data_IF_075801442089
#
_entry.id   IF_075801442089
#
_cell.length_a   1.000
_cell.length_b   1.000
_cell.length_c   1.000
_cell.angle_alpha   90.00
_cell.angle_beta   90.00
_cell.angle_gamma   90.00
#
_symmetry.space_group_name_H-M   'P 1'
#
loop_
_entity.id
_entity.type
_entity.pdbx_description
1 polymer ?
#
# COMPACT_ATOMS: atom_id res chain seq x y z
N UNK A 1 14.57 10.94 18.37
CA UNK A 1 13.49 11.45 19.37
C UNK A 1 12.40 10.28 18.74
N UNK A 2 11.88 9.35 19.96
CA UNK A 2 10.89 8.64 19.90
C UNK A 2 9.89 9.69 19.94
N UNK A 3 9.10 10.26 18.77
CA UNK A 3 7.41 10.92 19.18
C UNK A 3 6.62 10.13 19.92
N UNK A 4 6.19 10.37 21.39
CA UNK A 4 5.31 9.83 22.06
C UNK A 4 3.84 9.70 20.91
N UNK A 5 3.72 8.35 20.46
CA UNK A 5 2.33 8.23 20.04
C UNK A 5 0.95 8.09 20.41
N UNK A 6 0.25 9.22 20.43
CA UNK A 6 -0.64 9.39 21.61
C UNK A 6 -2.26 8.27 20.38
N UNK A 7 -2.54 7.41 20.94
CA UNK A 7 -3.37 7.16 20.21
C UNK A 7 -4.27 7.60 19.71
N UNK A 8 -4.89 6.90 17.79
CA UNK A 8 -6.04 7.67 17.35
C UNK A 8 -6.94 7.82 18.05
N UNK A 9 -7.93 9.15 17.89
CA UNK A 9 -8.97 9.28 18.62
C UNK A 9 -10.22 8.28 18.57
N UNK A 10 -10.44 8.12 17.58
CA UNK A 10 -11.69 7.07 17.38
C UNK A 10 -11.02 5.63 17.88
N UNK A 11 -9.85 5.27 17.79
CA UNK A 11 -9.51 4.02 18.22
C UNK A 11 -10.06 2.89 17.00
N UNK A 12 -10.35 1.59 17.67
CA UNK A 12 -10.86 0.77 16.66
C UNK A 12 -12.05 0.90 16.00
N UNK A 13 -12.43 2.18 16.08
CA UNK A 13 -13.70 2.34 15.13
C UNK A 13 -13.69 3.42 13.81
N UNK A 14 -12.18 3.98 13.96
CA UNK A 14 -11.95 4.33 12.67
C UNK A 14 -11.75 3.26 11.76
N UNK A 15 -12.02 4.57 10.69
CA UNK A 15 -12.21 3.93 9.40
C UNK A 15 -11.04 3.50 8.70
N UNK A 16 -10.03 2.71 8.13
CA UNK A 16 -8.96 2.65 7.46
C UNK A 16 -8.99 2.09 6.21
N UNK A 17 -8.23 2.82 5.26
CA UNK A 17 -7.73 2.36 3.64
C UNK A 17 -6.53 2.41 3.35
N UNK A 18 -5.71 0.97 3.64
CA UNK A 18 -4.68 0.51 3.41
C UNK A 18 -4.69 0.17 1.60
N UNK A 19 -3.63 0.94 1.10
CA UNK A 19 -3.19 0.90 -0.32
C UNK A 19 -1.84 1.34 -0.65
N UNK A 20 -1.67 0.45 -1.80
CA UNK A 20 -0.15 0.33 -2.43
C UNK A 20 -0.15 1.61 -3.38
N UNK A 21 0.81 1.98 -3.92
CA UNK A 21 0.85 2.86 -4.89
C UNK A 21 -0.19 2.54 -6.12
N UNK A 22 -0.75 3.93 -7.19
CA UNK A 22 -1.61 3.30 -8.18
C UNK A 22 -0.25 3.09 -9.37
N UNK A 23 -0.75 2.44 -10.30
CA UNK A 23 -0.39 2.12 -11.47
C UNK A 23 -0.59 3.13 -12.56
N UNK A 24 0.21 2.91 -13.82
CA UNK A 24 1.11 1.75 -14.09
C UNK A 24 2.48 1.93 -13.08
N UNK A 25 3.10 0.80 -12.86
CA UNK A 25 4.10 1.12 -12.44
C UNK A 25 5.49 0.41 -13.13
N UNK A 26 6.48 1.09 -12.36
CA UNK A 26 8.17 0.87 -13.24
C UNK A 26 7.92 1.52 -14.41
N UNK A 27 7.17 2.57 -14.31
CA UNK A 27 7.96 3.28 -15.85
C UNK A 27 8.28 4.63 -15.13
N UNK A 28 8.70 5.28 -16.38
CA UNK A 28 9.65 6.49 -16.12
C UNK A 28 8.02 7.52 -16.69
N UNK A 29 7.23 8.13 -15.61
CA UNK A 29 6.49 8.78 -15.24
C UNK A 29 6.61 10.31 -14.73
N UNK A 30 5.85 11.25 -14.84
CA UNK A 30 5.54 12.34 -14.44
C UNK A 30 5.87 12.77 -12.59
N UNK A 31 5.54 11.49 -11.94
CA UNK A 31 6.30 10.86 -10.61
C UNK A 31 7.17 10.45 -10.77
N UNK A 32 8.53 10.51 -11.53
CA UNK A 32 9.34 10.23 -11.29
C UNK A 32 10.29 8.60 -10.80
N UNK A 33 8.81 7.95 -10.97
CA UNK A 33 9.37 6.43 -11.07
C UNK A 33 10.50 6.32 -11.96
N UNK A 34 11.32 5.23 -11.58
CA UNK A 34 12.62 4.75 -12.39
C UNK A 34 11.80 3.67 -13.68
N UNK A 35 12.44 4.13 -14.33
CA UNK A 35 12.39 3.38 -15.47
C UNK A 35 12.25 1.41 -15.34
N UNK A 36 13.58 1.66 -14.67
CA UNK A 36 13.86 -0.15 -14.26
C UNK A 36 13.58 -0.06 -13.05
N UNK A 37 12.86 -1.36 -12.41
CA UNK A 37 12.58 -1.66 -11.04
C UNK A 37 12.31 -2.76 -11.01
N UNK A 38 13.41 -3.76 -10.70
CA UNK A 38 13.72 -5.34 -10.65
C UNK A 38 12.25 -5.69 -9.43
N UNK A 39 12.10 -5.17 -8.41
CA UNK A 39 11.17 -5.05 -7.62
C UNK A 39 9.85 -5.60 -8.38
N UNK A 40 9.39 -4.71 -9.07
CA UNK A 40 7.75 -4.66 -9.84
C UNK A 40 7.96 -5.66 -10.52
N UNK A 41 9.06 -6.47 -11.30
CA UNK A 41 8.85 -7.82 -12.15
C UNK A 41 8.35 -8.78 -10.95
N UNK A 42 8.93 -8.89 -9.74
CA UNK A 42 8.64 -9.85 -8.69
C UNK A 42 7.08 -9.71 -8.45
N UNK A 43 6.49 -8.27 -8.05
CA UNK A 43 5.04 -7.72 -7.89
C UNK A 43 4.01 -7.56 -8.42
N UNK A 44 4.38 -8.03 -9.80
CA UNK A 44 3.26 -7.94 -11.00
C UNK A 44 3.39 -6.23 -11.02
N UNK A 45 4.33 -5.82 -10.73
CA UNK A 45 4.08 -4.19 -11.20
C UNK A 45 4.78 -3.72 -12.32
N UNK A 46 4.79 -4.93 -13.47
CA UNK A 46 5.37 -4.33 -14.59
C UNK A 46 4.40 -4.03 -15.34
N UNK A 47 4.68 -2.61 -15.51
CA UNK A 47 4.08 -2.08 -16.55
C UNK A 47 4.27 -1.80 -17.88
N UNK A 48 5.75 -2.71 -18.59
CA UNK A 48 6.46 -2.17 -19.84
C UNK A 48 5.76 -3.15 -20.46
N UNK A 49 5.17 -2.24 -22.04
CA UNK A 49 5.38 -3.14 -23.19
C UNK A 49 5.70 -4.26 -23.49
N UNK A 50 5.74 -5.27 -23.23
CA UNK A 50 6.55 -6.11 -23.82
C UNK A 50 6.33 -6.94 -25.26
N UNK A 51 5.85 -6.02 -26.25
CA UNK A 51 5.23 -6.73 -27.52
C UNK A 51 4.02 -6.98 -27.19
N UNK A 52 3.59 -7.66 -28.28
CA UNK A 52 2.13 -8.41 -27.99
C UNK A 52 1.90 -9.25 -26.96
N UNK A 53 2.74 -9.79 -26.65
CA UNK A 53 2.47 -10.83 -25.55
C UNK A 53 3.47 -10.60 -24.18
N UNK A 54 2.64 -10.50 -23.01
CA UNK A 54 3.52 -10.17 -21.86
C UNK A 54 2.78 -11.43 -21.03
N UNK A 55 3.78 -12.18 -20.12
CA UNK A 55 3.27 -12.90 -18.75
C UNK A 55 3.49 -11.91 -17.84
N UNK A 56 2.18 -12.55 -17.03
CA UNK A 56 2.10 -11.59 -16.01
C UNK A 56 1.74 -12.60 -14.59
N UNK A 57 2.60 -11.87 -13.64
CA UNK A 57 2.08 -12.55 -12.08
C UNK A 57 1.70 -11.54 -11.28
N UNK A 58 0.17 -12.12 -10.93
CA UNK A 58 -0.47 -11.10 -9.97
C UNK A 58 -0.23 -11.52 -8.58
N UNK A 59 0.80 -10.58 -8.17
CA UNK A 59 0.50 -11.01 -6.56
C UNK A 59 -0.02 -9.86 -5.59
N UNK A 60 -0.57 -10.20 -4.95
CA UNK A 60 -1.49 -9.08 -4.10
C UNK A 60 -0.07 -8.61 -3.22
N UNK A 61 -0.13 -7.88 -2.55
CA UNK A 61 0.71 -6.83 -1.36
C UNK A 61 0.84 -7.79 0.22
N UNK A 62 1.05 -8.29 0.21
CA UNK A 62 1.27 -9.23 1.55
C UNK A 62 1.17 -8.55 2.77
N UNK A 63 1.71 -6.99 2.57
CA UNK A 63 2.22 -6.58 3.33
C UNK A 63 0.97 -5.36 4.21
N UNK A 64 0.10 -5.17 3.20
CA UNK A 64 -1.30 -4.76 3.33
C UNK A 64 -2.36 -5.87 4.05
N UNK A 65 -2.05 -6.72 3.30
CA UNK A 65 -3.22 -7.98 3.94
C UNK A 65 -2.55 -8.60 5.28
N UNK A 66 -1.39 -8.63 5.23
CA UNK A 66 -0.53 -9.06 6.81
C UNK A 66 -0.94 -7.60 7.80
N UNK A 67 -1.26 -6.55 7.11
CA UNK A 67 -2.23 -5.46 8.25
C UNK A 67 -3.56 -5.76 8.48
N UNK A 68 -4.26 -6.13 7.53
CA UNK A 68 -5.36 -5.82 7.78
C UNK A 68 -5.77 -7.73 8.46
N UNK A 69 -5.04 -8.04 8.34
CA UNK A 69 -5.41 -9.35 9.24
C UNK A 69 -5.25 -9.36 10.45
N UNK A 70 -4.55 -7.82 11.01
CA UNK A 70 -4.28 -8.15 12.38
C UNK A 70 -4.62 -7.01 12.72
N UNK A 71 -5.20 -5.83 12.63
CA UNK A 71 -6.13 -5.20 13.18
C UNK A 71 -7.39 -5.22 12.99
N UNK A 72 -8.40 -5.03 14.24
CA UNK A 72 -9.41 -5.12 14.78
C UNK A 72 -10.73 -4.27 13.94
N UNK A 73 -9.63 -2.63 13.74
CA UNK A 73 -10.53 -1.57 13.12
C UNK A 73 -11.16 -2.01 11.60
N UNK A 74 -12.07 -1.56 11.32
CA UNK A 74 -12.83 -1.64 9.68
C UNK A 74 -11.59 -1.21 8.20
N UNK A 75 -11.21 -2.28 8.27
CA UNK A 75 -10.03 -1.85 7.47
C UNK A 75 -10.37 -2.48 5.39
N UNK A 76 -10.10 -1.37 4.55
CA UNK A 76 -10.34 -1.87 3.45
C UNK A 76 -9.26 -2.03 2.75
N UNK A 77 -8.79 -2.91 1.89
CA UNK A 77 -7.68 -2.61 1.04
C UNK A 77 -7.80 -2.58 -0.19
N UNK A 78 -6.89 -1.72 -0.52
CA UNK A 78 -6.83 -1.03 -2.41
C UNK A 78 -5.70 -1.34 -2.81
N UNK A 79 -5.59 -2.78 -3.25
CA UNK A 79 -3.81 -3.07 -3.81
C UNK A 79 -3.53 -2.58 -5.27
N UNK A 80 -2.68 -1.90 -5.38
CA UNK A 80 -2.45 -1.30 -6.95
C UNK A 80 -3.50 -0.74 -7.62
N UNK A 81 -4.14 -0.09 -7.29
CA UNK A 81 -5.44 0.64 -8.03
C UNK A 81 -4.79 1.96 -9.32
N UNK A 82 -5.97 1.78 -9.83
CA UNK A 82 -5.50 2.91 -10.84
C UNK A 82 -5.93 3.93 -10.56
N UNK A 83 -4.93 4.76 -10.73
CA UNK A 83 -5.04 6.61 -10.22
C UNK A 83 -6.82 7.08 -10.40
N UNK A 84 -6.99 6.92 -11.44
CA UNK A 84 -9.04 7.01 -11.18
C UNK A 84 -9.77 6.46 -9.96
N UNK A 85 -9.47 4.81 -9.68
CA UNK A 85 -9.92 4.35 -9.01
C UNK A 85 -9.61 5.00 -7.45
N UNK A 86 -8.59 4.94 -6.98
CA UNK A 86 -7.65 5.56 -5.96
C UNK A 86 -8.45 6.73 -5.54
N UNK A 87 -9.03 7.70 -6.45
CA UNK A 87 -9.25 9.20 -6.86
C UNK A 87 -10.56 8.91 -6.13
N UNK A 88 -11.53 7.48 -6.80
CA UNK A 88 -12.96 7.50 -6.50
C UNK A 88 -12.72 7.31 -5.08
N UNK A 89 -12.21 5.79 -4.78
CA UNK A 89 -11.91 5.39 -3.53
C UNK A 89 -12.10 6.50 -2.37
N UNK A 90 -11.37 7.54 -2.44
CA UNK A 90 -10.92 8.46 -1.30
C UNK A 90 -11.87 9.62 -1.33
N UNK A 91 -12.40 9.79 -2.71
CA UNK A 91 -13.61 10.64 -2.49
C UNK A 91 -15.08 10.16 -2.09
N UNK A 92 -15.28 9.32 -2.18
CA UNK A 92 -16.79 8.43 -2.35
C UNK A 92 -17.11 7.14 -1.17
N UNK A 93 -15.66 7.43 0.05
CA UNK A 93 -15.43 7.02 1.44
C UNK A 93 -15.20 7.37 2.19
N UNK A 94 -15.39 7.65 3.64
CA UNK A 94 -15.44 8.30 4.21
C UNK A 94 -14.15 7.40 5.38
N UNK A 95 -13.06 7.81 4.85
CA UNK A 95 -11.86 7.45 5.99
C UNK A 95 -11.35 8.04 6.96
N UNK A 96 -10.32 7.45 8.11
CA UNK A 96 -10.27 8.10 8.81
C UNK A 96 -8.87 8.14 9.11
N UNK A 97 -8.52 7.32 8.43
CA UNK A 97 -6.83 7.14 8.19
C UNK A 97 -6.76 6.15 6.58
N UNK A 98 -5.70 6.95 6.29
CA UNK A 98 -5.42 6.10 5.04
C UNK A 98 -3.87 5.78 4.92
N UNK A 99 -3.46 4.66 5.28
CA UNK A 99 -2.15 3.64 4.74
C UNK A 99 -1.73 3.56 3.56
N UNK A 100 -0.52 4.16 3.27
CA UNK A 100 -0.02 3.90 1.94
C UNK A 100 1.22 3.06 2.25
N UNK A 101 1.60 1.59 1.77
CA UNK A 101 2.75 0.67 1.97
C UNK A 101 3.35 0.82 0.26
N UNK A 102 4.55 1.32 0.41
CA UNK A 102 5.43 1.50 -0.87
C UNK A 102 6.77 0.94 -0.65
N UNK A 103 7.48 1.43 -1.85
CA UNK A 103 9.36 1.21 -2.01
C UNK A 103 9.69 2.91 -2.30
N UNK A 104 10.93 2.78 -2.45
CA UNK A 104 11.63 3.98 -2.32
C UNK A 104 11.31 4.75 -3.76
N UNK A 105 11.56 3.53 -4.81
CA UNK A 105 11.63 4.09 -6.18
C UNK A 105 9.99 4.83 -6.60
N UNK A 106 8.97 4.69 -5.95
CA UNK A 106 8.00 4.84 -5.31
C UNK A 106 7.57 6.63 -4.90
N UNK A 107 8.36 7.18 -4.42
CA UNK A 107 8.28 8.64 -3.70
C UNK A 107 7.75 9.34 -4.34
N UNK A 108 7.79 9.58 -5.59
CA UNK A 108 6.95 10.57 -6.42
C UNK A 108 5.37 9.88 -6.39
N UNK A 109 5.36 9.24 -6.36
CA UNK A 109 3.45 8.58 -6.22
C UNK A 109 2.88 8.22 -4.78
N UNK A 110 4.06 8.54 -4.19
CA UNK A 110 3.52 8.18 -2.68
C UNK A 110 3.17 9.92 -2.33
N UNK A 111 3.80 11.01 -2.82
CA UNK A 111 3.67 12.22 -2.84
C UNK A 111 2.19 12.43 -3.58
N UNK A 112 2.41 12.37 -4.68
CA UNK A 112 1.11 12.75 -5.29
C UNK A 112 -0.18 12.07 -4.73
N UNK A 113 -0.38 10.87 -3.96
CA UNK A 113 -1.16 10.42 -2.91
C UNK A 113 -1.52 10.91 -2.23
N UNK A 114 -0.15 11.34 -0.87
CA UNK A 114 -0.34 12.35 -0.06
C UNK A 114 -1.59 13.62 0.08
N UNK A 115 -1.02 14.07 -1.85
CA UNK A 115 -1.44 15.46 -1.93
C UNK A 115 -3.10 15.36 -2.49
N UNK A 116 -3.18 14.28 -3.13
CA UNK A 116 -4.80 13.70 -3.36
C UNK A 116 -5.72 14.03 -2.28
N UNK A 117 -5.15 12.48 -1.20
CA UNK A 117 -5.77 13.03 0.42
C UNK A 117 -6.12 13.41 0.89
N UNK A 118 -5.00 14.80 1.49
CA UNK A 118 -5.32 16.12 1.38
C UNK A 118 -5.95 17.01 0.36
N UNK A 119 -6.39 16.97 -0.78
CA UNK A 119 -7.59 17.55 -1.53
C UNK A 119 -9.18 17.14 -1.01
N UNK A 120 -8.83 15.56 -1.21
CA UNK A 120 -10.48 14.98 -0.75
C UNK A 120 -10.65 14.80 0.39
N UNK A 121 -10.29 14.50 1.49
CA UNK A 121 -9.91 13.88 2.64
C UNK A 121 -9.28 14.59 3.57
N UNK A 122 -9.17 16.13 3.54
CA UNK A 122 -8.37 16.68 4.88
C UNK A 122 -7.98 16.41 5.80
N UNK A 123 -9.19 15.93 6.65
CA UNK A 123 -9.10 15.48 7.65
C UNK A 123 -8.68 14.05 8.36
N UNK A 124 -8.32 13.28 7.27
CA UNK A 124 -8.00 11.91 7.92
C UNK A 124 -6.23 11.72 7.74
N UNK A 125 -6.08 11.14 8.56
CA UNK A 125 -4.21 10.84 8.87
C UNK A 125 -4.08 10.25 8.01
N UNK A 126 -2.73 10.62 7.52
CA UNK A 126 -1.72 10.05 6.32
C UNK A 126 -1.10 9.12 6.95
N UNK A 127 -0.84 7.75 6.80
CA UNK A 127 0.33 6.51 7.48
C UNK A 127 0.59 6.55 6.17
N UNK A 128 2.62 6.69 6.34
CA UNK A 128 3.35 5.57 5.47
C UNK A 128 4.03 4.71 5.56
N UNK A 129 4.49 3.71 5.25
CA UNK A 129 4.79 2.54 5.81
C UNK A 129 5.61 1.93 4.83
N UNK A 130 6.17 0.69 4.71
CA UNK A 130 6.59 -0.20 3.90
C UNK A 130 8.45 0.32 3.99
N UNK A 131 8.91 0.10 3.11
CA UNK A 131 10.19 0.47 2.52
C UNK A 131 10.81 1.76 2.64
N UNK A 132 9.48 2.20 1.77
CA UNK A 132 9.89 3.83 1.27
C UNK A 132 10.14 4.46 3.03
N UNK A 133 9.68 3.73 3.75
CA UNK A 133 9.99 4.63 5.17
C UNK A 133 11.30 4.90 6.10
N UNK A 134 12.38 3.79 5.45
CA UNK A 134 13.88 4.07 5.33
C UNK A 134 14.24 5.10 5.07
N UNK A 135 13.57 5.96 3.98
CA UNK A 135 14.22 7.35 2.92
C UNK A 135 14.65 8.41 4.21
N UNK A 136 15.69 8.70 4.00
CA UNK A 136 15.95 9.87 4.72
C UNK A 136 15.31 11.20 3.97
N UNK A 137 14.68 12.29 5.08
CA UNK A 137 14.06 13.38 4.43
C UNK A 137 13.19 13.42 3.38
N UNK A 138 12.28 11.87 4.12
CA UNK A 138 10.28 11.70 3.98
C UNK A 138 9.58 12.53 4.28
N UNK A 139 10.00 13.10 5.41
CA UNK A 139 9.11 13.79 6.32
C UNK A 139 8.65 15.24 5.85
N UNK A 140 9.86 15.40 4.84
CA UNK A 140 9.54 16.68 4.46
C UNK A 140 9.37 16.70 2.56
N UNK A 141 9.38 15.36 2.14
CA UNK A 141 8.74 14.73 0.82
C UNK A 141 7.37 14.66 1.02
N UNK A 142 6.46 13.63 1.77
CA UNK A 142 5.53 13.13 1.90
C UNK A 142 4.47 14.14 3.10
N UNK A 143 3.81 14.84 2.32
CA UNK A 143 2.75 15.43 3.24
C UNK A 143 2.06 14.24 4.12
N UNK A 144 2.68 13.92 4.62
CA UNK A 144 2.09 12.37 5.47
C UNK A 144 2.81 13.07 7.51
N UNK A 145 1.15 12.34 8.10
CA UNK A 145 1.08 12.31 9.54
C UNK A 145 1.98 11.28 10.27
N UNK A 146 2.32 10.19 9.74
CA UNK A 146 3.31 9.16 10.14
C UNK A 146 3.88 8.81 9.32
N UNK A 147 5.26 8.82 9.39
CA UNK A 147 5.96 7.74 8.59
C UNK A 147 6.68 6.16 9.23
N UNK A 148 6.08 5.17 9.19
CA UNK A 148 6.49 4.35 9.97
C UNK A 148 7.25 3.39 9.89
N UNK A 149 8.08 3.13 10.43
CA UNK A 149 9.91 2.55 10.01
C UNK A 149 9.99 1.27 10.89
N UNK A 150 9.77 -0.48 10.38
CA UNK A 150 9.71 -1.52 10.95
C UNK A 150 8.25 -1.84 11.29
N UNK A 151 8.05 -2.52 12.42
CA UNK A 151 6.73 -3.34 12.33
C UNK A 151 5.31 -2.64 12.75
N UNK A 152 4.79 -2.48 11.10
CA UNK A 152 3.63 -1.80 11.16
C UNK A 152 2.69 -2.56 11.87
N UNK A 153 2.49 -3.65 12.31
CA UNK A 153 1.48 -4.12 13.05
C UNK A 153 1.17 -4.20 14.10
N UNK A 154 2.25 -4.32 15.20
CA UNK A 154 2.57 -3.28 16.47
C UNK A 154 2.32 -2.01 16.38
N UNK A 155 2.68 -0.89 15.20
CA UNK A 155 2.16 0.50 15.39
C UNK A 155 0.84 0.54 15.27
N UNK A 156 0.55 -0.01 14.28
CA UNK A 156 -1.10 0.19 14.17
C UNK A 156 -2.05 -0.40 15.37
N UNK A 157 -1.86 -1.49 15.79
CA UNK A 157 -2.43 -1.82 16.67
C UNK A 157 -1.85 -0.61 18.20
N UNK A 158 -1.01 -0.35 18.39
CA UNK A 158 -0.87 0.45 19.66
C UNK A 158 -1.60 1.96 18.86
N UNK A 159 -1.22 2.59 18.10
CA UNK A 159 -1.82 4.04 17.51
C UNK A 159 -3.68 3.35 17.65
N UNK A 160 -4.22 2.37 17.51
CA UNK A 160 -5.68 2.36 17.41
C UNK A 160 -6.14 1.31 18.77
N UNK A 161 -5.06 1.48 19.80
CA UNK A 161 -5.45 1.24 21.11
C UNK A 161 -6.21 -0.49 21.18
N UNK A 162 -4.98 -1.25 20.35
CA UNK A 162 -5.34 -2.85 20.16
C UNK A 162 -4.13 -3.12 20.72
N UNK A 163 -4.18 -4.79 21.48
CA UNK A 163 -3.65 -5.43 22.09
C UNK A 163 -2.35 -5.36 20.93
N UNK A 164 -1.52 -4.99 20.86
CA UNK A 164 0.23 -5.07 20.46
C UNK A 164 0.97 -6.15 20.55
N UNK A 165 0.31 -7.21 22.08
CA UNK A 165 1.39 -8.26 22.09
C UNK A 165 0.02 -9.20 21.17
N UNK A 166 -0.94 -9.53 20.71
CA UNK A 166 -1.97 -10.22 20.57
C UNK A 166 -1.08 -11.06 19.16
N UNK A 167 -1.22 -12.82 19.31
CA UNK A 167 -0.36 -13.15 18.48
C UNK A 167 -0.87 -12.73 16.73
N UNK A 168 0.13 -12.84 15.97
CA UNK A 168 0.46 -12.38 14.68
C UNK A 168 -0.70 -13.28 13.80
N UNK A 169 -1.41 -12.62 13.13
CA UNK A 169 -2.17 -14.06 12.10
C UNK A 169 -1.87 -14.05 10.90
N UNK A 170 -1.49 -15.11 10.01
CA UNK A 170 -0.85 -15.20 9.22
C UNK A 170 -1.45 -15.23 7.66
N UNK A 171 -2.40 -14.53 7.33
CA UNK A 171 -3.48 -14.56 5.83
C UNK A 171 -3.18 -15.36 4.90
N UNK A 172 -3.96 -16.50 4.43
CA UNK A 172 -3.51 -17.17 3.22
C UNK A 172 -3.93 -16.23 2.02
N UNK A 173 -2.87 -16.03 1.58
CA UNK A 173 -2.93 -14.70 0.19
C UNK A 173 -2.86 -15.56 -1.18
N UNK A 174 -3.99 -15.60 -2.28
CA UNK A 174 -3.72 -16.15 -3.82
C UNK A 174 -3.31 -15.02 -4.18
N UNK A 175 -2.35 -15.71 -5.15
CA UNK A 175 -1.61 -15.17 -6.27
C UNK A 175 -1.79 -15.65 -7.63
N UNK A 176 -1.74 -14.93 -8.53
CA UNK A 176 -2.16 -15.46 -9.97
C UNK A 176 -1.48 -15.77 -10.79
N UNK A 177 -1.26 -16.41 -12.39
CA UNK A 177 -0.74 -16.09 -13.27
C UNK A 177 -1.59 -15.71 -14.62
N UNK A 178 -1.21 -15.06 -15.33
CA UNK A 178 -1.66 -14.64 -16.20
C UNK A 178 -1.40 -14.09 -17.43
N UNK A 179 -1.78 -13.21 -18.71
CA UNK A 179 -0.92 -12.83 -19.64
C UNK A 179 -1.39 -11.85 -20.06
N UNK A 180 -1.08 -11.10 -21.13
CA UNK A 180 -1.75 -9.75 -21.98
C UNK A 180 -0.94 -10.29 -23.20
N UNK A 181 -2.49 -9.91 -24.23
CA UNK A 181 -2.01 -10.32 -25.59
C UNK A 181 -2.38 -8.95 -26.26
N UNK A 182 -1.66 -8.57 -26.92
CA UNK A 182 -2.45 -7.12 -28.09
C UNK A 182 -3.15 -5.89 -26.91
N UNK A 183 -2.38 -6.27 -25.71
CA UNK A 183 -3.42 -5.13 -24.28
C UNK A 183 -4.38 -5.31 -23.80
N UNK A 184 -4.72 -6.80 -24.17
CA UNK A 184 -5.71 -7.28 -23.61
C UNK A 184 -5.29 -8.37 -22.20
N UNK A 185 -6.04 -8.35 -21.38
CA UNK A 185 -5.38 -9.18 -20.27
C UNK A 185 -6.52 -10.67 -20.20
N UNK A 186 -5.42 -11.67 -20.18
CA UNK A 186 -6.24 -12.61 -20.24
C UNK A 186 -6.27 -13.67 -19.10
N UNK A 187 -6.95 -14.34 -18.87
CA UNK A 187 -7.79 -14.85 -17.56
C UNK A 187 -6.69 -15.19 -16.73
N UNK A 188 -6.48 -15.44 -15.28
CA UNK A 188 -5.38 -15.75 -14.52
C UNK A 188 -6.00 -16.55 -13.68
N UNK A 189 -4.61 -17.76 -13.21
CA UNK A 189 -5.10 -19.03 -12.45
C UNK A 189 -4.54 -18.43 -11.40
N UNK A 190 -5.36 -18.73 -10.29
CA UNK A 190 -4.95 -18.15 -8.70
C UNK A 190 -3.76 -19.17 -8.56
N UNK A 191 -2.90 -19.22 -7.32
CA UNK A 191 -2.05 -19.93 -6.83
C UNK A 191 -2.28 -19.63 -5.61
N UNK A 192 -2.15 -20.63 -4.83
CA UNK A 192 -2.08 -20.39 -3.14
C UNK A 192 -0.60 -19.83 -2.67
N UNK A 193 -0.55 -18.63 -1.86
CA UNK A 193 0.25 -18.63 -1.27
C UNK A 193 0.33 -17.78 0.27
N UNK A 194 1.00 -18.18 0.67
CA UNK A 194 1.42 -17.84 2.43
C UNK A 194 1.93 -16.62 2.78
N UNK A 195 1.49 -15.73 3.68
CA UNK A 195 2.45 -14.97 3.67
C UNK A 195 2.89 -14.67 4.99
N UNK A 196 4.46 -15.08 5.29
CA UNK A 196 4.69 -15.10 6.38
C UNK A 196 5.57 -14.38 6.82
N UNK A 197 5.16 -13.10 8.32
CA UNK A 197 6.50 -12.13 8.73
C UNK A 197 7.64 -12.81 9.44
N UNK A 198 8.61 -12.97 8.88
CA UNK A 198 9.99 -13.23 9.34
C UNK A 198 10.77 -12.00 10.28
N UNK A 199 10.78 -12.30 11.71
CA UNK A 199 11.36 -11.21 12.96
C UNK A 199 12.63 -11.06 12.42
#
# INVERSE_FOLDING_TARGET
MLHSQNPHPLGRRARILLTSVFGPYAQDDEYGSRRINPMELYQNQVTRIQGGFSLRMFHPSFALRMLQANIDAPCTVLDYPRLDDFIREIRENDYDIVGISSIVPNTGKVKKMCELIREHRPDATIVVGGHIAGREGLDKIXDADHIVKGDGISWFRKFLGENEKAPVRHPMVYSGFGARLLGIDLPQKPARTAAILIP
#
